data_IF_817707489950
#
_entry.id   IF_817707489950
#
_cell.length_a   1.000
_cell.length_b   1.000
_cell.length_c   1.000
_cell.angle_alpha   90.00
_cell.angle_beta   90.00
_cell.angle_gamma   90.00
#
_symmetry.space_group_name_H-M   'P 1'
#
loop_
_entity.id
_entity.type
_entity.pdbx_description
1 polymer ?
#
# COMPACT_ATOMS: atom_id res chain seq x y z
N UNK A 1 11.65 -15.89 -11.20
CA UNK A 1 11.42 -15.62 -9.84
C UNK A 1 11.25 -14.09 -9.13
N UNK A 2 10.10 -14.28 -8.76
CA UNK A 2 9.69 -12.79 -8.17
C UNK A 2 10.14 -12.27 -7.22
N UNK A 3 11.44 -11.11 -6.87
CA UNK A 3 12.02 -11.27 -5.55
C UNK A 3 10.91 -11.57 -4.74
N UNK A 4 11.20 -11.80 -3.34
CA UNK A 4 10.14 -11.69 -2.25
C UNK A 4 9.80 -10.34 -2.14
N UNK A 5 8.50 -9.77 -1.78
CA UNK A 5 7.93 -8.83 -1.10
C UNK A 5 8.19 -8.16 0.19
N UNK A 6 8.66 -7.36 0.07
CA UNK A 6 9.42 -6.93 1.55
C UNK A 6 8.43 -5.17 2.00
N UNK A 7 8.06 -5.08 3.09
CA UNK A 7 7.82 -3.42 3.45
C UNK A 7 8.60 -3.21 4.46
N UNK A 8 8.67 -1.41 4.01
CA UNK A 8 9.50 -0.71 4.87
C UNK A 8 8.82 0.64 5.12
N UNK A 9 9.40 1.33 5.65
CA UNK A 9 8.64 2.93 5.71
C UNK A 9 8.20 3.25 7.12
N UNK A 10 7.22 3.78 6.73
CA UNK A 10 6.77 4.17 8.68
C UNK A 10 5.14 3.18 8.61
N UNK A 11 4.09 3.78 9.15
CA UNK A 11 2.92 3.36 9.74
C UNK A 11 2.05 3.03 9.12
N UNK A 12 2.34 4.50 7.61
CA UNK A 12 1.19 4.11 6.70
C UNK A 12 -0.05 4.53 7.34
N UNK A 13 -0.13 5.59 8.33
CA UNK A 13 -1.39 6.61 8.64
C UNK A 13 -1.16 8.11 7.87
N UNK A 14 0.14 8.48 7.31
CA UNK A 14 -0.09 9.33 6.78
C UNK A 14 0.89 9.53 5.36
N UNK A 15 0.88 10.62 4.27
CA UNK A 15 1.72 10.17 3.23
C UNK A 15 3.07 10.35 3.64
N UNK A 16 3.96 11.14 4.83
CA UNK A 16 4.94 11.50 5.21
C UNK A 16 5.19 9.85 5.68
N UNK A 17 4.50 9.08 6.16
CA UNK A 17 4.97 7.21 7.17
C UNK A 17 4.19 6.81 6.15
N UNK A 18 4.03 6.83 4.74
CA UNK A 18 3.38 5.75 3.97
C UNK A 18 4.21 4.34 4.01
N UNK A 19 3.64 3.01 4.08
CA UNK A 19 4.58 2.08 4.03
C UNK A 19 4.83 1.47 2.39
N UNK A 20 6.40 1.42 2.03
CA UNK A 20 7.54 1.18 0.64
C UNK A 20 7.06 -0.18 0.84
N UNK A 21 6.33 -0.64 -0.25
CA UNK A 21 6.28 -2.05 -1.17
C UNK A 21 7.62 -2.25 -1.96
N UNK A 22 8.51 -2.88 -1.57
CA UNK A 22 9.75 -3.20 -1.71
C UNK A 22 9.51 -4.70 -2.39
N UNK A 23 10.07 -4.67 -3.92
CA UNK A 23 10.38 -6.00 -4.87
C UNK A 23 8.77 -6.47 -5.38
N UNK A 24 7.60 -5.75 -5.46
CA UNK A 24 6.48 -5.46 -6.22
C UNK A 24 6.78 -5.06 -7.40
N UNK A 25 5.55 -5.91 -8.26
CA UNK A 25 5.06 -4.83 -9.74
C UNK A 25 3.80 -4.77 -9.84
N UNK A 26 3.55 -4.28 -10.57
CA UNK A 26 1.97 -3.76 -10.86
C UNK A 26 0.72 -5.08 -10.71
N UNK A 27 1.35 -6.09 -10.84
CA UNK A 27 0.51 -7.43 -10.09
C UNK A 27 0.58 -7.30 -8.97
N UNK A 28 1.62 -7.49 -8.21
CA UNK A 28 2.15 -7.71 -6.71
C UNK A 28 2.40 -7.05 -5.54
N UNK A 29 1.51 -5.71 -6.33
CA UNK A 29 1.52 -4.53 -5.38
C UNK A 29 0.04 -4.19 -4.77
N UNK A 30 -0.43 -4.44 -5.72
CA UNK A 30 -2.01 -4.28 -4.89
C UNK A 30 -2.38 -5.75 -3.88
N UNK A 31 -2.19 -6.32 -4.19
CA UNK A 31 -1.76 -8.41 -3.64
C UNK A 31 -0.96 -8.05 -2.26
N UNK A 32 -0.09 -7.51 -2.06
CA UNK A 32 1.01 -7.12 -1.34
C UNK A 32 0.37 -5.92 -0.02
N UNK A 33 -0.38 -5.02 -0.89
CA UNK A 33 -1.36 -4.06 -0.06
C UNK A 33 -2.43 -4.36 0.80
N UNK A 34 -3.14 -5.58 0.02
CA UNK A 34 -3.88 -6.38 0.89
C UNK A 34 -3.59 -7.42 2.36
N UNK A 35 -2.42 -7.72 1.82
CA UNK A 35 -1.88 -8.94 2.58
C UNK A 35 -1.59 -8.30 4.25
N UNK A 36 -0.79 -7.26 3.38
CA UNK A 36 -0.40 -6.41 4.49
C UNK A 36 -1.71 -6.15 5.86
N UNK A 37 -2.80 -5.06 5.19
CA UNK A 37 -3.59 -4.92 5.92
C UNK A 37 -4.20 -6.42 6.78
N UNK A 38 -4.36 -7.22 5.80
CA UNK A 38 -5.02 -8.16 6.09
C UNK A 38 -4.25 -8.71 7.87
N UNK A 39 -3.11 -9.01 7.25
CA UNK A 39 -2.18 -9.71 8.61
C UNK A 39 -2.18 -8.51 9.93
N UNK A 40 -2.76 -7.20 10.04
CA UNK A 40 -2.71 -6.49 10.65
C UNK A 40 -4.27 -6.09 11.47
N UNK A 41 -4.73 -6.27 10.28
CA UNK A 41 -6.72 -6.01 11.05
C UNK A 41 -7.17 -7.11 10.21
N UNK A 42 -6.89 -8.14 10.78
CA UNK A 42 -7.46 -9.59 10.43
C UNK A 42 -9.35 -9.41 10.56
N UNK A 43 -10.35 -9.89 9.54
CA UNK A 43 -11.44 -9.30 9.02
C UNK A 43 -11.92 -8.08 9.09
N UNK A 44 -11.09 -7.11 8.32
CA UNK A 44 -11.40 -5.87 7.79
C UNK A 44 -12.06 -6.02 6.71
N UNK A 45 -13.10 -5.07 6.65
CA UNK A 45 -13.81 -4.64 5.31
C UNK A 45 -13.41 -3.50 4.01
N UNK A 46 -12.86 -4.26 3.35
CA UNK A 46 -12.63 -3.53 1.89
C UNK A 46 -13.38 -2.50 1.67
N UNK A 47 -13.24 -0.87 1.65
CA UNK A 47 -14.19 -0.28 1.06
C UNK A 47 -13.55 0.42 -0.45
N UNK A 48 -12.15 1.08 -0.74
CA UNK A 48 -11.74 1.61 -2.02
C UNK A 48 -10.19 1.82 -2.10
N UNK A 49 -9.98 1.70 -2.79
CA UNK A 49 -8.39 1.79 -3.55
C UNK A 49 -8.44 3.07 -4.24
N UNK A 50 -7.24 3.99 -3.35
CA UNK A 50 -7.30 5.16 -5.21
C UNK A 50 -6.19 5.40 -4.79
N UNK A 51 -5.27 5.64 -6.47
CA UNK A 51 -4.73 6.38 -6.97
C UNK A 51 -4.34 7.81 -5.99
N UNK A 52 -3.44 8.67 -5.32
CA UNK A 52 -3.04 9.43 -5.07
C UNK A 52 -1.34 10.40 -5.17
N UNK A 53 -1.30 11.44 -5.68
CA UNK A 53 -0.45 12.45 -5.75
C UNK A 53 0.45 13.27 -4.69
N UNK A 54 1.11 13.07 -4.23
CA UNK A 54 1.48 13.74 -3.45
C UNK A 54 3.09 14.43 -3.40
N UNK A 55 3.45 15.69 -3.41
CA UNK A 55 4.61 16.43 -3.23
C UNK A 55 6.07 15.25 -4.22
N UNK A 56 5.05 14.72 -5.60
CA UNK A 56 5.66 14.52 -6.77
C UNK A 56 6.14 12.75 -6.46
N UNK A 57 5.25 12.17 -5.85
CA UNK A 57 5.53 10.56 -5.38
C UNK A 57 3.74 10.12 -5.46
N UNK A 58 3.83 8.68 -5.71
CA UNK A 58 3.01 8.27 -5.84
C UNK A 58 2.23 7.17 -5.17
N UNK A 59 0.85 7.41 -4.15
CA UNK A 59 0.75 6.80 -3.16
C UNK A 59 -0.40 5.75 -3.68
N UNK A 60 -0.89 4.53 -3.27
CA UNK A 60 -2.52 3.67 -3.21
C UNK A 60 -2.63 3.70 -1.59
N UNK A 61 -3.97 4.80 -1.91
CA UNK A 61 -4.57 4.66 -0.71
C UNK A 61 -5.96 3.86 -0.05
N UNK A 62 -5.51 3.23 0.36
CA UNK A 62 -6.92 2.02 0.83
C UNK A 62 -7.42 2.23 2.35
N UNK A 63 -9.08 2.38 1.58
CA UNK A 63 -9.94 2.90 3.02
C UNK A 63 -10.85 1.49 3.10
N UNK A 64 -10.46 0.69 4.39
CA UNK A 64 -11.30 0.08 5.45
C UNK A 64 -12.01 0.23 6.51
N UNK A 65 -13.03 -0.86 6.77
CA UNK A 65 -13.07 -0.57 8.14
C UNK A 65 -12.52 -2.07 9.00
N UNK A 66 -12.34 -1.56 10.03
CA UNK A 66 -11.35 -2.65 11.37
C UNK A 66 -12.71 -3.66 11.56
N UNK A 67 -12.38 -4.84 11.86
CA UNK A 67 -13.35 -6.16 12.63
C UNK A 67 -14.12 -5.12 14.09
N UNK A 68 -13.31 -3.93 14.71
CA UNK A 68 -13.95 -3.38 15.67
C UNK A 68 -14.80 -2.14 15.01
N UNK A 69 -14.91 -1.75 13.88
CA UNK A 69 -15.93 -1.01 13.14
C UNK A 69 -15.37 0.66 13.01
N UNK A 70 -13.91 0.18 13.37
CA UNK A 70 -13.08 1.59 13.20
C UNK A 70 -12.83 2.00 11.60
N UNK A 71 -13.20 2.99 11.07
CA UNK A 71 -12.78 3.15 9.70
C UNK A 71 -11.10 3.50 9.89
N UNK A 72 -10.42 3.27 8.71
CA UNK A 72 -8.95 3.43 8.54
C UNK A 72 -8.60 3.86 7.24
N UNK A 73 -7.65 4.56 7.04
CA UNK A 73 -6.93 4.42 5.35
C UNK A 73 -5.76 4.59 5.50
N UNK A 74 -5.37 3.23 4.61
CA UNK A 74 -3.87 3.30 4.82
C UNK A 74 -2.81 4.04 3.80
N UNK A 75 -1.84 4.02 3.50
CA UNK A 75 -1.32 4.92 2.70
C UNK A 75 0.29 4.07 2.39
N UNK A 76 0.19 3.75 0.98
CA UNK A 76 1.18 2.99 0.05
C UNK A 76 2.05 3.74 -0.85
N UNK A 77 3.63 3.65 -0.80
CA UNK A 77 4.22 4.67 -1.16
C UNK A 77 4.21 3.58 -2.39
N UNK A 78 4.00 3.26 -3.82
CA UNK A 78 4.59 3.01 -5.11
C UNK A 78 4.92 3.59 -6.17
N UNK A 79 6.13 4.72 -6.04
CA UNK A 79 6.70 5.42 -6.53
C UNK A 79 7.89 4.59 -7.21
N UNK A 80 8.23 3.22 -6.11
CA UNK A 80 9.11 2.40 -6.93
C UNK A 80 8.57 1.49 -8.22
N UNK A 81 6.76 0.99 -8.46
CA UNK A 81 6.92 0.77 -9.03
C UNK A 81 6.46 1.18 -10.62
N UNK A 82 6.52 2.52 -10.73
CA UNK A 82 6.95 3.25 -12.29
C UNK A 82 7.95 3.24 -12.53
N UNK A 83 9.26 3.13 -11.95
CA UNK A 83 10.58 3.27 -12.32
C UNK A 83 10.87 2.55 -13.06
N UNK A 84 10.09 1.39 -13.84
CA UNK A 84 10.18 0.53 -14.47
C UNK A 84 10.05 1.32 -16.04
N UNK A 85 10.30 2.39 -16.28
CA UNK A 85 10.15 2.70 -17.98
C UNK A 85 11.38 3.75 -17.59
N UNK A 86 12.59 3.54 -18.07
CA UNK A 86 13.64 4.05 -18.40
C UNK A 86 15.00 3.21 -18.89
N UNK A 87 14.99 2.82 -20.22
CA UNK A 87 15.52 2.44 -21.17
C UNK A 87 15.18 2.82 -22.49
#
# INVERSE_FOLDING_TARGET
>A
MNAPVTYSGGDGLSFDDAIIIVGANVVSGPRAEHDYIQGRFPGYEFHRQCLKEHKGRKYDLLEFTTAAGESKAMYFDISAHHLAKRQ
#
